data_IF_593836423644
#
_entry.id   IF_593836423644
#
_cell.length_a   1.000
_cell.length_b   1.000
_cell.length_c   1.000
_cell.angle_alpha   90.00
_cell.angle_beta   90.00
_cell.angle_gamma   90.00
#
_symmetry.space_group_name_H-M   'P 1'
#
loop_
_entity.id
_entity.type
_entity.pdbx_description
1 polymer ?
#
# COMPACT_ATOMS: atom_id res chain seq x y z
N UNK A 1 42.11 -9.04 4.03
CA UNK A 1 41.02 -8.59 2.93
C UNK A 1 39.83 -8.62 3.43
N UNK A 2 39.08 -7.94 4.71
CA UNK A 2 37.80 -8.79 4.96
C UNK A 2 36.82 -7.53 5.31
N UNK A 3 37.60 -6.56 5.69
CA UNK A 3 37.18 -5.14 5.86
C UNK A 3 35.15 -4.87 4.68
N UNK A 4 36.13 -5.49 3.73
CA UNK A 4 35.40 -5.14 2.30
C UNK A 4 34.15 -6.09 2.54
N UNK A 5 34.44 -7.13 2.66
CA UNK A 5 33.63 -7.95 2.24
C UNK A 5 32.37 -8.26 3.53
N UNK A 6 32.89 -8.22 4.88
CA UNK A 6 32.14 -7.35 5.77
C UNK A 6 31.15 -6.30 5.62
N UNK A 7 31.78 -5.25 4.69
CA UNK A 7 30.92 -4.37 4.71
C UNK A 7 29.88 -4.64 3.51
N UNK A 8 30.11 -5.40 2.63
CA UNK A 8 29.27 -5.95 1.58
C UNK A 8 27.97 -6.90 1.83
N UNK A 9 28.45 -7.29 3.17
CA UNK A 9 27.42 -8.37 3.15
C UNK A 9 26.47 -7.47 4.25
N UNK A 10 27.09 -6.54 5.41
CA UNK A 10 26.40 -5.50 5.79
C UNK A 10 24.99 -4.29 4.58
N UNK A 11 25.80 -3.99 3.88
CA UNK A 11 25.02 -3.25 2.87
C UNK A 11 23.81 -4.07 1.86
N UNK A 12 24.79 -5.65 1.49
CA UNK A 12 23.51 -6.29 0.90
C UNK A 12 22.22 -6.41 2.16
N UNK A 13 22.22 -6.78 2.76
CA UNK A 13 21.42 -7.19 4.54
C UNK A 13 20.12 -5.96 4.09
N UNK A 14 20.77 -4.46 4.10
CA UNK A 14 20.50 -3.11 3.96
C UNK A 14 19.25 -2.89 2.83
N UNK A 15 20.08 -2.89 1.88
CA UNK A 15 19.63 -3.32 0.59
C UNK A 15 18.28 -4.44 0.32
N UNK A 16 18.09 -5.07 0.88
CA UNK A 16 17.18 -6.10 1.07
C UNK A 16 16.31 -5.73 1.68
N UNK A 17 15.73 -5.02 2.23
CA UNK A 17 14.60 -4.43 2.97
C UNK A 17 14.34 -3.94 1.57
N UNK A 18 13.43 -4.79 0.40
CA UNK A 18 12.98 -4.15 -0.76
C UNK A 18 11.67 -3.20 0.32
N UNK A 19 11.90 -2.11 -0.20
CA UNK A 19 10.95 -0.98 -0.24
C UNK A 19 9.49 -1.80 -0.34
N UNK A 20 8.58 -2.38 0.46
CA UNK A 20 7.32 -2.81 0.21
C UNK A 20 6.77 -2.03 -0.23
N UNK A 21 6.94 -1.14 -1.63
CA UNK A 21 5.36 0.00 -1.78
C UNK A 21 4.17 -0.68 -1.75
N UNK A 22 4.19 -0.14 -0.98
CA UNK A 22 2.40 -0.26 -0.62
C UNK A 22 1.10 -0.08 -1.90
N UNK A 23 0.70 -1.27 -2.46
CA UNK A 23 -0.01 -0.85 -3.35
C UNK A 23 -1.43 -0.05 -3.15
N UNK A 24 -1.73 0.70 -4.14
CA UNK A 24 -2.38 1.61 -4.05
C UNK A 24 -3.80 1.31 -5.23
N UNK A 25 -4.83 1.72 -5.05
CA UNK A 25 -5.81 1.70 -5.89
C UNK A 25 -6.50 2.60 -6.37
N UNK A 26 -7.03 3.22 -7.44
CA UNK A 26 -7.73 4.39 -7.79
C UNK A 26 -9.58 3.59 -7.35
N UNK A 27 -9.98 4.99 -6.52
CA UNK A 27 -11.75 4.70 -6.21
C UNK A 27 -12.33 3.34 -7.54
N UNK A 28 -12.46 3.57 -8.82
CA UNK A 28 -12.95 2.86 -9.59
C UNK A 28 -12.31 1.26 -9.52
N UNK A 29 -11.38 0.85 -9.17
CA UNK A 29 -10.46 0.08 -9.28
C UNK A 29 -10.83 -0.81 -7.56
N UNK A 30 -11.06 -0.23 -6.58
CA UNK A 30 -11.90 -1.02 -5.37
C UNK A 30 -13.15 -0.67 -5.60
N UNK A 31 -14.10 -0.40 -6.11
CA UNK A 31 -15.23 -0.13 -6.78
C UNK A 31 -15.49 -1.22 -6.99
N UNK A 32 -14.54 -1.91 -8.39
CA UNK A 32 -14.77 -3.16 -8.91
C UNK A 32 -14.67 -4.51 -8.55
N UNK A 33 -13.47 -3.98 -7.02
CA UNK A 33 -12.93 -5.18 -6.30
C UNK A 33 -13.93 -5.98 -5.41
N UNK A 34 -14.51 -4.37 -4.53
CA UNK A 34 -15.36 -4.93 -3.42
C UNK A 34 -17.07 -5.31 -3.99
N UNK A 35 -17.06 -4.94 -5.10
CA UNK A 35 -18.71 -5.10 -5.91
C UNK A 35 -19.60 -4.14 -5.47
N UNK A 36 -18.75 -2.60 -5.22
CA UNK A 36 -19.91 -1.84 -4.79
C UNK A 36 -20.00 0.04 -5.68
N UNK A 37 -20.81 0.31 -5.46
CA UNK A 37 -20.81 1.45 -6.49
C UNK A 37 -19.83 2.59 -5.75
N UNK A 38 -19.49 3.13 -6.79
CA UNK A 38 -18.38 4.24 -7.01
C UNK A 38 -18.43 5.35 -5.79
N UNK A 39 -19.68 6.12 -6.17
CA UNK A 39 -20.40 6.44 -4.70
C UNK A 39 -20.07 5.59 -3.57
N UNK A 40 -20.67 4.37 -3.27
CA UNK A 40 -20.04 3.88 -1.73
C UNK A 40 -18.79 4.10 -1.54
N UNK A 41 -17.93 3.70 -2.50
CA UNK A 41 -16.47 4.19 -2.04
C UNK A 41 -15.99 5.49 -1.81
N UNK A 42 -16.55 6.40 -2.45
CA UNK A 42 -16.47 7.88 -2.25
C UNK A 42 -16.69 8.29 -0.76
N UNK A 43 -17.36 7.37 -0.34
CA UNK A 43 -18.64 7.84 0.52
C UNK A 43 -17.74 7.49 2.07
N UNK A 44 -16.95 6.22 1.58
CA UNK A 44 -16.28 5.67 2.72
C UNK A 44 -14.51 6.38 2.92
N UNK A 45 -14.11 6.90 1.70
CA UNK A 45 -12.92 7.35 2.15
C UNK A 45 -13.33 8.98 2.03
N UNK A 46 -14.07 9.45 1.97
CA UNK A 46 -14.58 11.02 2.90
C UNK A 46 -15.09 10.36 4.13
N UNK A 47 -14.97 9.44 5.16
CA UNK A 47 -15.36 9.02 6.59
C UNK A 47 -14.13 8.93 6.98
N UNK A 48 -13.39 8.57 5.93
CA UNK A 48 -11.92 8.27 6.70
C UNK A 48 -11.43 6.41 7.14
N UNK A 49 -13.03 5.74 6.95
CA UNK A 49 -12.82 4.26 6.65
C UNK A 49 -11.81 4.17 5.56
N UNK A 50 -12.07 4.46 4.43
CA UNK A 50 -10.84 3.71 3.69
C UNK A 50 -9.87 4.78 3.44
N UNK A 51 -8.28 4.68 4.15
CA UNK A 51 -7.42 5.35 4.38
C UNK A 51 -6.93 5.66 2.55
N UNK A 52 -6.01 6.91 2.15
CA UNK A 52 -5.98 7.13 0.82
C UNK A 52 -4.49 7.86 1.35
N UNK A 53 -3.88 8.38 0.34
CA UNK A 53 -2.99 9.13 -0.72
C UNK A 53 -3.30 10.21 -0.69
N UNK A 54 -2.56 11.82 -0.87
CA UNK A 54 -3.16 12.75 -1.02
C UNK A 54 -3.97 13.05 -2.20
N UNK A 55 -3.00 11.81 -3.39
CA UNK A 55 -4.15 11.93 -4.71
C UNK A 55 -5.46 10.85 -4.86
N UNK A 56 -5.69 10.79 -3.40
CA UNK A 56 -6.95 9.64 -4.08
C UNK A 56 -6.87 8.48 -3.99
N UNK A 57 -5.86 7.90 -4.35
CA UNK A 57 -5.77 6.31 -4.29
C UNK A 57 -5.54 5.96 -2.86
N UNK A 58 -6.40 4.17 -2.94
CA UNK A 58 -6.74 3.73 -1.49
C UNK A 58 -5.46 2.47 -1.23
N UNK A 59 -5.11 2.73 0.07
CA UNK A 59 -3.99 1.41 0.30
C UNK A 59 -4.96 0.31 0.25
N UNK A 60 -4.34 -0.69 -0.13
CA UNK A 60 -4.39 -1.92 -0.27
C UNK A 60 -4.61 -2.45 1.16
N UNK A 61 -3.56 -2.18 2.35
CA UNK A 61 -3.75 -2.46 3.45
C UNK A 61 -5.19 -1.86 3.76
N UNK A 62 -5.53 -0.95 3.94
CA UNK A 62 -7.12 -0.25 4.43
C UNK A 62 -8.23 -1.75 4.07
N UNK A 63 -7.80 -1.72 2.77
CA UNK A 63 -9.01 -2.38 1.80
C UNK A 63 -9.28 -3.90 2.36
N UNK A 64 -8.35 -4.77 2.63
CA UNK A 64 -8.33 -5.61 3.30
C UNK A 64 -8.67 -5.89 5.07
N UNK A 65 -8.59 -4.47 5.84
CA UNK A 65 -8.46 -4.11 6.81
C UNK A 65 -10.09 -4.14 6.89
N UNK A 66 -10.75 -3.31 5.89
CA UNK A 66 -12.28 -3.25 5.60
C UNK A 66 -13.13 -4.19 5.43
N UNK A 67 -12.85 -5.22 4.82
CA UNK A 67 -13.15 -6.71 4.09
C UNK A 67 -12.90 -7.70 5.47
N UNK A 68 -11.95 -7.41 6.41
CA UNK A 68 -11.85 -8.52 7.54
C UNK A 68 -13.14 -8.43 8.09
#
# INVERSE_FOLDING_TARGET
TDIKKVLNEVLDERISQKEVVEKTYSINQVAKMLGRSHKKISDLVASGILKTTPDNRIFESSIREYTK
#
